data_IF_883442681842
#
_entry.id   IF_883442681842
#
_cell.length_a   1.000
_cell.length_b   1.000
_cell.length_c   1.000
_cell.angle_alpha   90.00
_cell.angle_beta   90.00
_cell.angle_gamma   90.00
#
_symmetry.space_group_name_H-M   'P 1'
#
loop_
_entity.id
_entity.type
_entity.pdbx_description
1 polymer ?
#
# COMPACT_ATOMS: atom_id res chain seq x y z
N UNK A 1 -17.75 13.74 12.68
CA UNK A 1 -16.84 12.74 11.98
C UNK A 1 -15.65 12.28 13.54
N UNK A 2 -15.36 10.84 13.59
CA UNK A 2 -14.79 10.55 14.54
C UNK A 2 -12.93 10.93 14.26
N UNK A 3 -11.98 11.65 14.73
CA UNK A 3 -10.90 11.52 14.16
C UNK A 3 -10.09 11.05 14.84
N UNK A 4 -9.18 10.07 14.35
CA UNK A 4 -8.41 8.84 15.00
C UNK A 4 -6.81 8.82 15.01
N UNK A 5 -5.84 9.29 15.73
CA UNK A 5 -4.74 8.97 15.62
C UNK A 5 -3.96 7.98 15.27
N UNK A 6 -3.42 7.63 14.19
CA UNK A 6 -3.23 6.07 14.23
C UNK A 6 -1.85 5.83 13.27
N UNK A 7 -0.47 5.38 13.63
CA UNK A 7 0.39 4.79 13.10
C UNK A 7 0.04 3.86 12.01
N UNK A 8 0.68 3.44 11.47
CA UNK A 8 0.54 2.70 9.96
C UNK A 8 1.97 2.34 9.62
N UNK A 9 1.63 0.98 8.85
CA UNK A 9 2.91 0.81 7.91
C UNK A 9 2.14 -0.08 6.89
N UNK A 10 3.17 0.28 5.44
CA UNK A 10 2.42 -0.19 4.49
C UNK A 10 3.81 -0.54 3.67
N UNK A 11 3.49 -1.37 2.66
CA UNK A 11 4.19 -2.10 1.92
C UNK A 11 4.18 -1.77 0.15
N UNK A 12 5.33 -1.13 -0.52
CA UNK A 12 5.19 -0.99 -1.88
C UNK A 12 6.04 -2.33 -2.50
N UNK A 13 5.20 -2.93 -2.88
CA UNK A 13 5.20 -4.37 -3.42
C UNK A 13 6.09 -4.16 -4.92
N UNK A 14 7.00 -4.43 -5.43
CA UNK A 14 7.57 -4.34 -6.75
C UNK A 14 7.93 -5.84 -7.44
N UNK A 15 7.11 -6.04 -8.55
CA UNK A 15 7.44 -7.33 -9.17
C UNK A 15 8.63 -6.84 -10.24
N UNK A 16 9.00 -8.23 -10.61
CA UNK A 16 10.06 -8.50 -11.90
C UNK A 16 10.13 -6.92 -12.78
N UNK A 17 9.24 -6.63 -13.26
CA UNK A 17 8.84 -5.66 -13.98
C UNK A 17 8.64 -4.28 -13.69
N UNK A 18 9.10 -3.91 -11.98
CA UNK A 18 8.61 -2.64 -11.48
C UNK A 18 7.51 -2.09 -11.60
N UNK A 19 6.03 -3.05 -11.77
CA UNK A 19 5.00 -2.89 -11.04
C UNK A 19 4.69 -3.33 -10.32
N UNK A 20 3.87 -2.31 -9.46
CA UNK A 20 3.29 -1.78 -8.54
C UNK A 20 1.94 -2.83 -7.89
N UNK A 21 2.03 -3.02 -6.69
CA UNK A 21 1.12 -4.01 -6.08
C UNK A 21 -0.06 -2.49 -5.65
N UNK A 22 -1.34 -2.97 -6.09
CA UNK A 22 -2.68 -1.80 -5.48
C UNK A 22 -3.45 -2.91 -5.36
N UNK A 23 -3.92 -2.61 -4.13
CA UNK A 23 -5.02 -3.00 -3.79
C UNK A 23 -6.48 -2.79 -3.73
N UNK A 24 -7.77 -2.87 -4.65
CA UNK A 24 -8.85 -1.74 -5.11
C UNK A 24 -9.81 -2.42 -3.82
N UNK A 25 -9.69 -1.30 -2.77
CA UNK A 25 -10.97 -1.17 -1.98
C UNK A 25 -12.46 -0.45 -2.00
N UNK A 26 -13.42 -1.05 -1.64
CA UNK A 26 -14.89 -0.35 -1.77
C UNK A 26 -15.01 0.42 0.19
N UNK A 27 -15.03 1.45 0.63
CA UNK A 27 -15.38 2.08 1.45
C UNK A 27 -17.23 1.75 1.70
N UNK A 28 -17.42 0.76 2.30
CA UNK A 28 -18.95 0.33 2.59
C UNK A 28 -19.65 1.10 3.46
N UNK A 29 -19.15 2.42 3.87
CA UNK A 29 -19.87 3.49 4.56
C UNK A 29 -20.40 4.22 3.28
N UNK A 30 -19.76 5.11 2.36
CA UNK A 30 -20.03 5.90 1.30
C UNK A 30 -19.82 5.36 -0.35
N UNK A 31 -19.83 3.95 -0.33
CA UNK A 31 -19.49 3.69 -1.69
C UNK A 31 -18.12 3.46 -2.51
N UNK A 32 -17.42 4.89 -1.68
CA UNK A 32 -16.21 4.85 -2.80
C UNK A 32 -15.13 4.37 -2.95
N UNK A 33 -14.82 4.45 -3.80
CA UNK A 33 -13.53 3.06 -4.42
C UNK A 33 -12.40 3.88 -3.73
N UNK A 34 -10.73 3.45 -4.18
CA UNK A 34 -9.59 3.62 -3.91
C UNK A 34 -9.23 2.49 -4.21
N UNK A 35 -7.03 2.75 -4.56
CA UNK A 35 -6.52 2.07 -4.61
C UNK A 35 -5.41 2.22 -4.23
N UNK A 36 -4.37 1.15 -3.06
CA UNK A 36 -3.61 1.62 -2.44
C UNK A 36 -2.71 0.14 -1.96
N UNK A 37 -1.41 0.68 -1.74
CA UNK A 37 -0.61 -0.73 -1.20
C UNK A 37 -1.24 -1.37 0.17
N UNK A 38 -0.65 -2.66 0.03
CA UNK A 38 -0.91 -3.35 1.15
C UNK A 38 -0.66 -2.65 2.70
N UNK A 39 -1.42 -2.81 3.27
CA UNK A 39 -0.66 -2.42 4.95
C UNK A 39 -2.36 -2.05 6.12
N UNK A 40 -1.92 -1.77 6.85
CA UNK A 40 -2.50 -1.28 7.90
C UNK A 40 -1.63 -0.51 8.98
N UNK A 41 -2.53 -0.84 10.57
CA UNK A 41 -2.69 0.13 11.50
C UNK A 41 -1.45 -0.94 12.33
N UNK A 42 -0.10 -0.13 13.33
CA UNK A 42 0.85 -0.77 13.55
C UNK A 42 -0.15 -1.05 15.30
N UNK A 43 0.14 -2.37 15.41
CA UNK A 43 -0.34 -2.89 16.88
C UNK A 43 0.75 -2.72 18.13
N UNK A 44 0.02 -2.21 19.39
CA UNK A 44 1.04 -2.48 20.34
C UNK A 44 2.08 -3.18 20.23
N UNK A 45 3.51 -2.90 20.69
CA UNK A 45 4.44 -3.35 20.65
C UNK A 45 4.69 -3.86 19.48
N UNK A 46 4.34 -3.88 18.55
CA UNK A 46 4.82 -3.77 16.72
C UNK A 46 5.85 -2.68 16.79
N UNK A 47 7.16 -3.28 15.96
CA UNK A 47 8.15 -1.92 15.34
C UNK A 47 7.40 -1.78 13.86
N UNK A 48 7.58 -0.95 13.33
CA UNK A 48 7.24 -0.69 11.76
C UNK A 48 7.14 -1.77 10.95
N UNK A 49 8.48 -2.42 10.80
CA UNK A 49 8.78 -3.20 10.02
C UNK A 49 8.07 -4.88 10.17
N UNK A 50 7.80 -5.06 11.63
CA UNK A 50 7.04 -6.15 12.27
C UNK A 50 5.31 -6.13 11.52
N UNK A 51 4.81 -4.51 11.35
CA UNK A 51 3.49 -4.74 11.35
C UNK A 51 3.57 -4.92 10.01
N UNK A 52 4.29 -4.12 9.05
CA UNK A 52 4.35 -4.06 7.10
C UNK A 52 4.23 -5.77 7.07
N UNK A 53 5.31 -6.12 7.72
CA UNK A 53 5.54 -7.96 7.42
C UNK A 53 4.68 -8.22 7.72
N UNK A 54 3.52 -8.31 8.74
CA UNK A 54 2.19 -9.01 9.38
C UNK A 54 1.34 -8.68 8.13
N UNK A 55 1.11 -6.99 7.74
CA UNK A 55 -0.41 -6.69 7.14
C UNK A 55 0.16 -7.08 5.84
N UNK A 56 1.29 -7.52 4.64
CA UNK A 56 1.79 -8.08 4.26
C UNK A 56 1.08 -9.50 3.60
N UNK A 57 1.85 -10.12 4.67
CA UNK A 57 1.54 -11.52 4.72
C UNK A 57 -0.52 -11.99 5.06
N UNK A 58 -0.65 -10.95 5.70
CA UNK A 58 -2.69 -11.14 5.80
C UNK A 58 -3.33 -11.15 4.43
N UNK A 59 -2.90 -9.57 4.23
CA UNK A 59 -3.56 -9.21 2.95
C UNK A 59 -3.25 -9.64 1.54
N UNK A 60 -2.02 -10.30 1.58
CA UNK A 60 -1.72 -10.66 0.14
C UNK A 60 -1.16 -12.22 0.05
N UNK A 61 -0.63 -13.14 1.29
CA UNK A 61 -0.12 -14.27 1.14
C UNK A 61 1.62 -14.40 0.51
N UNK A 62 2.38 -13.11 0.24
CA UNK A 62 3.05 -12.85 0.00
C UNK A 62 4.33 -12.85 0.94
N UNK A 63 5.61 -13.60 0.38
CA UNK A 63 6.61 -13.53 1.76
C UNK A 63 7.02 -12.49 2.45
N UNK A 64 6.87 -12.15 3.40
CA UNK A 64 6.87 -11.00 4.58
C UNK A 64 8.45 -10.30 4.57
N UNK A 65 9.33 -11.78 4.71
CA UNK A 65 10.81 -11.48 4.95
C UNK A 65 11.62 -10.92 3.26
N UNK A 66 10.37 -10.44 2.21
CA UNK A 66 11.06 -9.61 0.77
C UNK A 66 11.18 -8.17 1.14
N UNK A 67 10.36 -7.50 2.61
CA UNK A 67 9.94 -6.54 2.81
C UNK A 67 11.32 -5.87 3.77
N UNK A 68 11.98 -5.01 2.48
CA UNK A 68 13.41 -4.26 3.16
C UNK A 68 13.46 -3.56 4.22
N UNK A 69 14.04 -3.80 4.70
CA UNK A 69 14.27 -2.86 6.37
C UNK A 69 14.89 -1.55 6.37
N UNK A 70 13.94 -0.71 4.90
CA UNK A 70 14.45 1.00 4.61
C UNK A 70 12.32 1.22 4.37
N UNK A 71 12.72 2.52 5.07
CA UNK A 71 11.21 2.92 5.10
C UNK A 71 11.37 4.29 4.87
N UNK A 72 10.38 5.13 4.32
CA UNK A 72 10.03 6.90 4.19
C UNK A 72 8.97 6.72 4.63
N UNK A 73 8.70 7.78 5.21
CA UNK A 73 7.34 8.52 6.23
C UNK A 73 6.72 9.29 5.48
N UNK A 74 5.34 8.96 5.13
CA UNK A 74 4.49 9.70 5.12
C UNK A 74 2.96 10.46 5.73
N UNK A 75 3.17 11.61 5.67
CA UNK A 75 1.81 12.30 6.34
C UNK A 75 0.83 12.07 6.28
N UNK A 76 -0.44 11.01 6.14
CA UNK A 76 -1.49 10.75 6.03
C UNK A 76 -2.82 11.77 7.02
N UNK A 77 -3.87 12.15 5.88
CA UNK A 77 -5.53 12.13 6.44
C UNK A 77 -6.24 11.48 5.74
N UNK A 78 -6.94 10.56 6.09
CA UNK A 78 -7.51 9.33 5.13
C UNK A 78 -9.18 9.40 6.08
N UNK A 79 -10.00 9.71 4.57
CA UNK A 79 -11.60 8.95 5.32
C UNK A 79 -11.67 7.30 4.83
N UNK A 80 -12.34 6.78 6.04
CA UNK A 80 -12.13 5.25 5.98
C UNK A 80 -13.65 5.07 6.78
N UNK A 81 -14.72 4.59 6.14
CA UNK A 81 -15.92 3.72 7.18
C UNK A 81 -16.42 4.83 7.81
N UNK A 82 -16.34 6.21 7.27
CA UNK A 82 -17.04 7.55 8.20
C UNK A 82 -16.08 7.78 9.06
N UNK A 83 -14.86 7.76 9.39
CA UNK A 83 -14.11 8.02 10.29
C UNK A 83 -12.80 8.51 9.75
N UNK A 84 -12.06 9.40 10.07
CA UNK A 84 -10.98 10.39 9.73
C UNK A 84 -9.50 9.73 10.59
N UNK A 85 -8.76 9.20 9.49
CA UNK A 85 -7.54 9.10 10.18
C UNK A 85 -6.50 9.76 9.92
N UNK A 86 -5.35 10.21 10.46
CA UNK A 86 -4.62 11.38 10.37
C UNK A 86 -3.08 10.72 11.61
N UNK A 87 -2.19 10.48 10.90
CA UNK A 87 -1.07 10.21 11.06
C UNK A 87 -0.07 10.08 10.22
N UNK A 88 1.92 9.49 11.03
CA UNK A 88 2.51 9.16 9.79
C UNK A 88 2.28 7.89 9.38
N UNK A 89 2.27 7.50 8.62
CA UNK A 89 2.84 6.25 7.73
C UNK A 89 3.98 5.63 7.12
N UNK A 90 4.50 4.44 7.69
CA UNK A 90 5.99 4.17 7.17
C UNK A 90 5.51 3.57 5.90
N UNK A 91 6.22 3.74 4.38
CA UNK A 91 5.94 2.95 3.33
C UNK A 91 7.36 2.28 3.50
N UNK A 92 7.25 0.82 3.59
CA UNK A 92 8.58 -0.10 3.32
C UNK A 92 8.19 -0.76 1.33
N UNK A 93 9.84 -1.14 1.13
CA UNK A 93 9.50 -1.57 -0.36
C UNK A 93 9.52 -2.97 -0.08
N UNK A 94 8.96 -3.80 -0.86
CA UNK A 94 9.59 -5.55 -1.04
C UNK A 94 9.58 -5.57 -2.36
N UNK A 95 10.32 -6.47 -2.86
CA UNK A 95 10.82 -6.30 -4.38
C UNK A 95 10.57 -8.17 -4.53
N UNK A 96 10.31 -8.70 -5.63
CA UNK A 96 9.93 -10.13 -5.97
C UNK A 96 10.71 -10.06 -7.31
N UNK A 97 10.91 -11.69 -7.45
CA UNK A 97 11.81 -11.85 -8.86
C UNK A 97 10.59 -12.08 -9.91
N UNK A 98 9.75 -12.35 -9.52
CA UNK A 98 8.67 -13.05 -10.85
C UNK A 98 7.95 -11.36 -11.30
N UNK A 99 6.89 -11.73 -12.10
CA UNK A 99 6.35 -11.00 -13.09
C UNK A 99 4.79 -11.32 -12.26
N UNK A 100 3.73 -10.64 -11.59
CA UNK A 100 2.90 -10.89 -11.19
C UNK A 100 3.01 -12.05 -9.76
N UNK A 101 3.18 -11.75 -9.27
CA UNK A 101 3.21 -12.53 -8.19
C UNK A 101 1.47 -13.18 -7.76
N UNK A 102 1.17 -14.07 -7.96
CA UNK A 102 0.27 -14.46 -7.21
C UNK A 102 -0.49 -14.32 -5.99
N UNK A 103 -1.52 -13.81 -5.38
CA UNK A 103 -2.35 -13.50 -4.04
C UNK A 103 -3.30 -14.31 -3.49
N UNK A 104 -3.30 -14.34 -2.14
CA UNK A 104 -3.68 -15.34 -1.45
C UNK A 104 -4.35 -15.03 -0.24
N UNK A 105 -6.09 -14.92 -0.69
CA UNK A 105 -6.90 -13.58 0.34
C UNK A 105 -6.95 -14.12 1.46
N UNK A 106 -7.11 -15.34 2.16
CA UNK A 106 -7.30 -16.76 3.01
C UNK A 106 -7.06 -15.51 4.94
N UNK A 107 -5.76 -14.75 4.65
CA UNK A 107 -5.33 -14.26 5.75
C UNK A 107 -6.32 -13.13 5.90
N UNK A 108 -7.05 -12.52 5.32
CA UNK A 108 -7.84 -11.46 5.43
C UNK A 108 -8.75 -11.90 6.37
N UNK A 109 -9.33 -11.09 7.23
CA UNK A 109 -10.94 -10.47 8.51
C UNK A 109 -12.19 -10.18 7.35
N UNK A 110 -13.19 -10.84 8.15
CA UNK A 110 -14.32 -10.81 6.90
C UNK A 110 -14.69 -9.51 6.72
N UNK A 111 -14.71 -8.29 7.49
CA UNK A 111 -14.92 -7.25 6.30
C UNK A 111 -13.89 -7.20 5.98
N UNK A 112 -12.85 -7.41 5.76
CA UNK A 112 -11.64 -7.24 4.59
C UNK A 112 -11.83 -8.16 3.48
N UNK A 113 -12.47 -9.14 3.40
CA UNK A 113 -12.68 -9.91 2.79
C UNK A 113 -13.79 -9.35 1.91
N UNK A 114 -15.21 -8.63 2.31
CA UNK A 114 -16.14 -8.18 1.93
C UNK A 114 -16.01 -6.82 0.91
N UNK A 115 -15.04 -6.34 1.72
CA UNK A 115 -14.41 -4.86 1.48
C UNK A 115 -12.91 -4.83 0.04
N UNK A 116 -12.50 -5.60 0.06
CA UNK A 116 -12.02 -6.12 -0.59
C UNK A 116 -12.19 -6.72 -2.26
N UNK A 117 -12.30 -5.69 -3.11
CA UNK A 117 -13.00 -6.33 -4.49
C UNK A 117 -11.50 -7.02 -5.48
N UNK A 118 -10.38 -6.45 -5.35
CA UNK A 118 -9.34 -7.10 -6.41
C UNK A 118 -8.28 -6.40 -6.42
N UNK A 119 -7.00 -7.19 -6.57
CA UNK A 119 -5.54 -6.47 -7.09
C UNK A 119 -5.17 -6.25 -8.35
N UNK A 120 -4.35 -5.30 -8.59
CA UNK A 120 -3.69 -5.30 -9.46
C UNK A 120 -2.32 -4.88 -9.42
N UNK A 121 -1.32 -5.43 -10.78
CA UNK A 121 0.06 -5.23 -10.78
C UNK A 121 -0.14 -3.78 -11.69
N UNK A 122 0.52 -3.06 -11.46
CA UNK A 122 0.33 -1.54 -12.17
C UNK A 122 1.40 -0.85 -12.32
N UNK A 123 2.04 -1.05 -13.72
CA UNK A 123 3.09 -0.53 -14.19
C UNK A 123 3.25 1.73 -13.65
N UNK A 124 3.74 1.89 -13.42
CA UNK A 124 3.86 3.28 -12.89
C UNK A 124 3.60 4.44 -13.83
N UNK A 125 3.85 3.98 -14.70
CA UNK A 125 3.97 5.28 -16.10
C UNK A 125 2.18 5.01 -16.21
N UNK A 126 0.85 4.05 -15.40
CA UNK A 126 -0.20 4.13 -15.93
C UNK A 126 -0.91 4.14 -14.81
N UNK A 127 -0.40 4.50 -13.32
CA UNK A 127 -0.83 5.15 -12.12
C UNK A 127 -2.18 6.18 -12.37
N UNK A 128 -1.49 7.03 -13.19
CA UNK A 128 -1.99 8.22 -13.30
C UNK A 128 -3.43 8.43 -13.83
N UNK A 129 -3.49 6.82 -15.03
CA UNK A 129 -4.98 6.45 -15.51
C UNK A 129 -5.67 5.65 -14.93
N UNK A 130 -5.51 5.53 -13.66
CA UNK A 130 -6.19 4.65 -12.83
C UNK A 130 -8.10 5.06 -12.70
N UNK A 131 -9.04 4.33 -13.01
CA UNK A 131 -10.12 5.50 -12.76
C UNK A 131 -11.17 5.77 -11.02
N UNK A 132 -10.38 5.32 -10.28
CA UNK A 132 -10.38 5.43 -8.98
C UNK A 132 -9.34 6.03 -8.19
N UNK A 133 -8.93 6.67 -6.99
CA UNK A 133 -7.90 7.79 -6.54
C UNK A 133 -6.60 6.61 -5.87
N UNK A 134 -5.86 7.42 -6.30
CA UNK A 134 -4.95 6.70 -5.58
C UNK A 134 -4.02 7.13 -4.44
N UNK A 135 -3.80 6.28 -3.53
CA UNK A 135 -3.45 6.87 -1.96
C UNK A 135 -2.47 5.77 -2.22
N UNK A 136 -1.28 6.51 -1.07
CA UNK A 136 -1.19 8.22 -1.36
C UNK A 136 -1.22 8.67 -2.42
N UNK A 137 -1.49 10.30 -2.93
CA UNK A 137 -1.55 10.70 -4.18
C UNK A 137 -0.37 10.92 -4.60
N UNK A 138 0.58 11.09 -3.50
CA UNK A 138 2.09 11.44 -3.69
C UNK A 138 3.08 10.02 -4.12
N UNK A 139 2.44 9.37 -5.15
CA UNK A 139 2.83 7.97 -4.77
C UNK A 139 4.11 7.80 -5.84
N UNK A 140 4.22 8.74 -6.44
CA UNK A 140 5.88 8.87 -7.24
C UNK A 140 7.04 9.37 -6.64
N UNK A 141 6.29 10.11 -5.28
CA UNK A 141 7.30 10.77 -4.29
C UNK A 141 7.74 9.94 -3.50
N UNK A 142 7.14 8.87 -3.24
CA UNK A 142 7.67 7.74 -2.28
C UNK A 142 8.19 6.82 -2.86
N UNK A 143 7.65 6.71 -4.68
CA UNK A 143 8.69 5.43 -5.01
C UNK A 143 10.20 5.86 -5.37
N UNK A 144 10.26 7.40 -5.43
CA UNK A 144 11.70 7.95 -5.72
C UNK A 144 12.50 7.60 -4.50
N UNK A 145 11.83 8.53 -3.23
CA UNK A 145 12.38 8.50 -2.00
C UNK A 145 13.07 6.94 -1.83
N UNK A 146 12.31 5.70 -1.98
CA UNK A 146 12.03 4.14 -1.61
C UNK A 146 13.50 3.74 -2.06
N UNK A 147 13.48 4.05 -3.53
CA UNK A 147 14.31 3.55 -5.04
C UNK A 147 14.79 4.93 -5.74
N UNK A 148 15.46 5.36 -5.34
CA UNK A 148 15.66 6.10 -6.31
C UNK A 148 16.39 5.71 -7.55
N UNK A 149 17.08 4.69 -7.73
CA UNK A 149 17.20 4.47 -9.00
C UNK A 149 16.19 3.32 -10.06
N UNK A 150 14.99 3.88 -9.48
CA UNK A 150 13.71 2.89 -10.30
C UNK A 150 13.71 3.29 -11.73
N UNK A 151 12.73 2.46 -12.59
CA UNK A 151 12.65 3.65 -13.62
C UNK A 151 11.77 4.39 -13.75
N UNK A 152 11.33 5.13 -12.45
CA UNK A 152 10.42 6.91 -12.56
C UNK A 152 11.44 7.84 -12.17
N UNK A 153 12.38 7.12 -11.80
CA UNK A 153 13.92 8.23 -11.49
C UNK A 153 13.59 9.43 -13.11
N UNK A 154 13.74 10.53 -12.63
CA UNK A 154 13.77 11.66 -14.07
C UNK A 154 12.55 11.98 -14.83
N UNK A 155 11.46 10.82 -14.10
CA UNK A 155 10.30 11.21 -15.22
C UNK A 155 9.65 12.67 -15.04
N UNK A 156 9.96 13.19 -14.01
CA UNK A 156 9.71 15.05 -14.18
C UNK A 156 10.44 16.14 -14.64
N UNK A 157 11.53 15.47 -14.90
CA UNK A 157 13.01 16.16 -15.31
C UNK A 157 12.82 16.81 -16.61
N UNK A 158 11.71 16.64 -17.62
CA UNK A 158 11.42 16.58 -18.80
C UNK A 158 11.39 18.55 -18.84
#
# INVERSE_FOLDING_TARGET
METTHRPAARVICLDAAHRLLLLHWRDPFDGTWLWEPPGGGIEPGETPLVAARRELAEETGLDPAAVLDRSVLVDRDVQWKGKRYIGTEHFFVAQFSDEHPSLVRTGLLPDEQANLDTHAWIAWSDMDSLPDPLEPPQMLSVLDALMPDGPWCGRDRV
#
